data_IF_420688516554
#
_entry.id   IF_420688516554
#
_cell.length_a   1.000
_cell.length_b   1.000
_cell.length_c   1.000
_cell.angle_alpha   90.00
_cell.angle_beta   90.00
_cell.angle_gamma   90.00
#
_symmetry.space_group_name_H-M   'P 1'
#
loop_
_entity.id
_entity.type
_entity.pdbx_description
1 polymer ?
#
# COMPACT_ATOMS: atom_id res chain seq x y z
N UNK A 1 26.18 -19.32 4.75
CA UNK A 1 25.13 -21.07 5.26
C UNK A 1 24.76 -20.68 6.43
N UNK A 2 23.78 -20.22 6.97
CA UNK A 2 23.53 -20.00 8.40
C UNK A 2 22.95 -21.13 8.80
N UNK A 3 23.68 -22.13 9.86
CA UNK A 3 23.36 -23.23 10.63
C UNK A 3 23.17 -23.10 12.31
N UNK A 4 21.61 -22.52 12.52
CA UNK A 4 21.41 -22.84 13.75
C UNK A 4 20.49 -23.60 14.51
N UNK A 5 20.30 -24.02 15.88
CA UNK A 5 20.23 -24.89 16.21
C UNK A 5 19.41 -24.43 17.60
N UNK A 6 18.08 -24.56 17.57
CA UNK A 6 17.61 -23.99 18.91
C UNK A 6 16.68 -25.13 19.54
N UNK A 7 17.06 -25.22 20.78
CA UNK A 7 16.58 -26.15 21.65
C UNK A 7 15.33 -25.12 22.69
N UNK A 8 13.83 -25.50 22.96
CA UNK A 8 13.24 -25.14 23.04
C UNK A 8 12.55 -25.60 24.79
N UNK A 9 12.90 -24.60 25.75
CA UNK A 9 13.33 -24.54 26.99
C UNK A 9 11.66 -24.45 27.70
N UNK A 10 11.02 -23.26 27.13
CA UNK A 10 9.77 -23.52 27.68
C UNK A 10 8.75 -22.96 26.57
N UNK A 11 7.43 -23.65 26.95
CA UNK A 11 6.40 -23.65 25.70
C UNK A 11 5.59 -22.64 25.80
N UNK A 12 5.26 -21.71 25.55
CA UNK A 12 4.41 -20.53 25.45
C UNK A 12 3.42 -20.39 24.68
N UNK A 13 3.24 -21.86 23.96
CA UNK A 13 1.83 -21.68 22.96
C UNK A 13 2.28 -21.05 21.67
N UNK A 14 3.90 -20.25 21.39
CA UNK A 14 4.18 -19.78 20.58
C UNK A 14 4.45 -20.75 19.07
N UNK A 15 3.96 -19.70 18.15
CA UNK A 15 4.03 -20.16 16.40
C UNK A 15 5.84 -20.34 16.15
N UNK A 16 6.09 -21.32 15.75
CA UNK A 16 7.33 -21.85 14.70
C UNK A 16 8.04 -20.15 13.62
N UNK A 17 6.81 -19.79 13.19
CA UNK A 17 7.29 -18.10 11.99
C UNK A 17 7.24 -17.28 13.10
N UNK A 18 6.90 -17.09 13.69
CA UNK A 18 7.04 -16.15 15.33
C UNK A 18 8.49 -15.94 16.03
N UNK A 19 8.18 -17.08 16.21
CA UNK A 19 9.97 -17.47 17.16
C UNK A 19 11.26 -17.37 15.98
N UNK A 20 11.00 -17.48 14.72
CA UNK A 20 11.82 -17.15 14.24
C UNK A 20 12.29 -16.10 13.55
N UNK A 21 11.40 -15.25 13.84
CA UNK A 21 11.35 -13.93 13.22
C UNK A 21 12.19 -13.02 14.38
N UNK A 22 11.99 -13.35 15.66
CA UNK A 22 12.96 -12.57 16.96
C UNK A 22 13.94 -13.56 16.82
N UNK A 23 14.95 -14.77 16.21
CA UNK A 23 15.82 -15.53 16.29
C UNK A 23 16.54 -14.76 15.07
N UNK A 24 15.98 -14.90 14.21
CA UNK A 24 16.71 -14.86 13.06
C UNK A 24 16.95 -13.38 12.05
N UNK A 25 16.38 -12.47 12.85
CA UNK A 25 16.83 -10.92 12.52
C UNK A 25 17.98 -11.09 11.94
N UNK A 26 17.79 -10.55 10.50
CA UNK A 26 16.75 -9.42 9.90
C UNK A 26 15.56 -10.08 8.48
N UNK A 27 15.68 -11.36 8.98
CA UNK A 27 15.15 -12.55 7.86
C UNK A 27 13.66 -12.03 8.32
N UNK A 28 12.84 -11.39 7.31
CA UNK A 28 11.02 -11.28 7.17
C UNK A 28 10.32 -12.80 7.49
N UNK A 29 9.72 -12.47 8.33
CA UNK A 29 8.31 -13.68 8.68
C UNK A 29 8.14 -14.42 6.95
N UNK A 30 7.61 -13.85 6.36
CA UNK A 30 7.88 -14.30 4.52
C UNK A 30 8.39 -14.83 4.28
N UNK A 31 9.90 -14.65 4.49
CA UNK A 31 11.26 -15.59 3.86
C UNK A 31 11.46 -16.80 4.60
N UNK A 32 11.22 -16.57 5.99
CA UNK A 32 11.04 -17.49 7.22
C UNK A 32 9.96 -18.56 7.00
N UNK A 33 8.67 -18.48 6.56
CA UNK A 33 7.66 -19.37 5.89
C UNK A 33 8.37 -19.96 4.75
N UNK A 34 8.95 -19.59 3.89
CA UNK A 34 9.22 -19.63 2.82
C UNK A 34 10.77 -20.87 2.93
N UNK A 35 11.42 -20.73 3.84
CA UNK A 35 12.36 -21.44 4.21
C UNK A 35 11.86 -22.91 5.19
N UNK A 36 10.60 -22.78 6.12
CA UNK A 36 10.04 -23.78 6.55
C UNK A 36 9.30 -24.71 5.52
N UNK A 37 8.41 -24.38 4.40
CA UNK A 37 7.86 -24.69 3.83
C UNK A 37 9.00 -25.49 2.74
N UNK A 38 10.22 -24.72 2.53
CA UNK A 38 10.90 -25.19 1.82
C UNK A 38 11.93 -26.41 2.30
N UNK A 39 11.51 -26.96 3.78
CA UNK A 39 12.27 -27.94 4.10
C UNK A 39 13.62 -27.58 5.16
N UNK A 40 14.28 -26.29 4.73
CA UNK A 40 15.36 -25.13 5.41
C UNK A 40 15.30 -25.43 6.56
N UNK A 41 14.08 -25.59 6.92
CA UNK A 41 14.01 -25.21 9.11
C UNK A 41 12.84 -26.62 9.11
N UNK A 42 13.46 -27.43 10.17
CA UNK A 42 13.43 -28.61 10.67
C UNK A 42 13.05 -28.29 12.39
N UNK A 43 11.89 -29.17 12.85
CA UNK A 43 11.72 -29.29 14.08
C UNK A 43 11.63 -30.60 14.54
N UNK A 44 12.60 -31.44 15.33
CA UNK A 44 13.00 -32.70 15.27
C UNK A 44 13.22 -33.49 14.29
N UNK A 45 14.16 -32.53 13.08
CA UNK A 45 13.94 -33.44 12.32
C UNK A 45 13.57 -33.61 11.08
N UNK A 46 12.09 -33.35 11.05
CA UNK A 46 10.86 -32.98 10.67
C UNK A 46 10.33 -31.67 10.40
N UNK A 47 9.44 -31.80 8.87
CA UNK A 47 9.04 -30.89 7.94
C UNK A 47 7.70 -30.79 8.67
N UNK A 48 7.33 -29.36 9.32
CA UNK A 48 6.02 -28.66 9.61
C UNK A 48 5.48 -27.57 9.24
N UNK A 49 4.57 -27.30 9.70
CA UNK A 49 4.02 -26.22 9.25
C UNK A 49 4.08 -25.09 9.85
N UNK A 50 4.29 -23.43 9.01
CA UNK A 50 4.79 -22.26 9.73
C UNK A 50 4.24 -22.02 10.54
N UNK A 51 2.68 -22.36 11.11
CA UNK A 51 2.18 -21.94 12.01
C UNK A 51 2.35 -23.13 13.43
N UNK A 52 3.07 -24.03 13.18
CA UNK A 52 3.74 -25.18 14.16
C UNK A 52 3.75 -24.60 15.60
N UNK A 53 2.91 -25.11 16.77
CA UNK A 53 3.36 -24.40 18.22
C UNK A 53 4.43 -25.17 18.74
N UNK A 54 4.97 -24.35 19.25
CA UNK A 54 6.36 -25.04 19.71
C UNK A 54 6.04 -25.29 20.68
N UNK A 55 6.46 -27.20 21.41
CA UNK A 55 6.73 -27.92 22.34
C UNK A 55 8.03 -27.38 22.97
N UNK A 56 7.80 -27.20 24.50
CA UNK A 56 8.89 -27.71 25.52
C UNK A 56 10.10 -29.00 24.98
N UNK A 57 11.38 -28.82 24.94
CA UNK A 57 11.79 -29.86 24.19
C UNK A 57 12.23 -29.93 22.63
N UNK A 58 11.31 -29.47 21.92
CA UNK A 58 11.93 -29.10 20.51
C UNK A 58 12.82 -28.90 20.32
N UNK A 59 14.06 -29.13 19.22
CA UNK A 59 14.83 -28.87 18.45
C UNK A 59 14.72 -28.77 17.47
N UNK A 60 14.75 -26.77 16.78
CA UNK A 60 14.42 -26.50 15.75
C UNK A 60 16.11 -25.89 15.40
N UNK A 61 15.75 -27.08 14.22
CA UNK A 61 17.23 -27.16 12.75
C UNK A 61 17.04 -26.21 11.68
N UNK A 62 17.87 -25.08 11.61
CA UNK A 62 17.94 -24.18 10.93
C UNK A 62 19.10 -24.53 9.90
N UNK A 63 18.72 -24.31 8.62
CA UNK A 63 19.57 -24.83 7.47
C UNK A 63 19.66 -24.11 6.33
N UNK A 64 19.71 -22.63 6.55
CA UNK A 64 19.42 -21.54 5.65
C UNK A 64 20.59 -21.46 4.69
N UNK A 65 20.55 -21.78 3.13
CA UNK A 65 21.85 -21.82 2.38
C UNK A 65 21.73 -20.14 2.05
N UNK A 66 22.19 -19.26 2.62
CA UNK A 66 22.02 -17.88 2.17
C UNK A 66 22.69 -17.81 0.22
N UNK A 67 21.36 -18.03 -0.03
CA UNK A 67 21.35 -17.24 -1.23
C UNK A 67 21.38 -15.34 -1.21
N UNK A 68 22.99 -15.42 -1.44
CA UNK A 68 23.42 -13.74 -1.46
C UNK A 68 22.60 -13.26 -2.46
N UNK A 69 21.64 -13.68 -3.75
CA UNK A 69 21.32 -13.41 -4.43
C UNK A 69 19.68 -12.72 -4.88
N UNK A 70 19.68 -12.39 -3.57
CA UNK A 70 18.24 -12.03 -2.85
C UNK A 70 18.39 -10.38 -2.18
N UNK A 71 20.01 -9.79 -2.10
CA UNK A 71 20.52 -8.81 -1.78
C UNK A 71 21.14 -7.89 -2.89
N UNK A 72 20.34 -7.40 -3.69
CA UNK A 72 20.43 -6.72 -4.85
C UNK A 72 20.18 -5.66 -4.13
N UNK A 73 21.97 -4.66 -3.87
CA UNK A 73 21.47 -3.61 -3.52
C UNK A 73 20.66 -2.22 -3.81
N UNK A 74 19.56 -2.09 -3.34
CA UNK A 74 19.38 -0.44 -3.92
C UNK A 74 20.08 0.22 -3.93
N UNK A 75 20.21 0.43 -5.31
CA UNK A 75 21.32 1.37 -6.24
C UNK A 75 20.42 3.13 -5.98
N UNK A 76 21.05 3.74 -5.35
CA UNK A 76 20.66 4.80 -5.41
C UNK A 76 20.66 5.93 -6.82
N UNK A 77 19.58 6.67 -7.45
CA UNK A 77 18.68 7.04 -8.37
C UNK A 77 18.46 8.28 -8.31
N UNK A 78 19.39 9.24 -9.18
CA UNK A 78 18.59 10.71 -9.02
C UNK A 78 17.76 11.25 -9.81
N UNK A 79 16.58 10.94 -8.94
CA UNK A 79 15.14 11.35 -9.49
C UNK A 79 14.76 12.89 -8.63
N UNK A 80 14.04 13.85 -9.32
CA UNK A 80 13.16 14.54 -8.48
C UNK A 80 12.24 13.83 -7.58
N UNK A 81 13.08 14.25 -6.11
CA UNK A 81 12.10 13.89 -5.26
C UNK A 81 11.37 15.51 -4.84
N UNK A 82 9.91 15.31 -4.63
CA UNK A 82 8.87 17.09 -3.78
C UNK A 82 8.72 16.37 -2.67
N UNK A 83 9.69 16.67 -1.38
CA UNK A 83 9.64 16.74 0.08
C UNK A 83 8.96 17.95 0.75
N UNK A 84 7.16 17.58 1.50
CA UNK A 84 6.66 18.08 1.92
C UNK A 84 6.86 18.36 3.36
N UNK A 85 7.84 17.71 4.24
CA UNK A 85 7.99 17.67 5.04
C UNK A 85 9.57 16.83 5.71
N UNK A 86 10.21 17.55 6.14
CA UNK A 86 11.01 16.62 6.86
C UNK A 86 11.74 16.74 7.97
N UNK A 87 11.83 15.95 9.19
CA UNK A 87 12.83 16.45 10.33
C UNK A 87 13.70 15.51 10.74
N UNK A 88 14.15 15.34 12.00
CA UNK A 88 15.06 13.98 12.42
C UNK A 88 15.00 12.45 11.57
N UNK A 89 13.56 12.23 11.50
CA UNK A 89 13.08 10.93 12.36
C UNK A 89 12.14 10.94 10.64
N UNK A 90 11.05 11.52 9.88
CA UNK A 90 10.31 11.34 9.20
C UNK A 90 10.86 12.10 7.72
N UNK A 91 10.63 11.75 6.80
CA UNK A 91 9.85 12.47 5.38
C UNK A 91 8.79 12.07 4.80
N UNK A 92 7.96 13.24 4.27
CA UNK A 92 6.94 13.01 3.53
C UNK A 92 7.25 13.64 2.38
N UNK A 93 6.80 13.10 1.09
CA UNK A 93 7.34 13.21 -0.21
C UNK A 93 5.98 13.37 -1.15
N UNK A 94 5.60 14.29 -1.59
CA UNK A 94 4.47 14.10 -2.81
C UNK A 94 5.11 13.08 -3.92
N UNK A 95 4.37 11.92 -4.02
CA UNK A 95 5.21 11.03 -5.13
C UNK A 95 4.04 11.24 -6.13
N UNK A 96 4.76 11.63 -7.15
CA UNK A 96 4.05 11.59 -9.01
C UNK A 96 3.14 10.26 -9.47
N UNK A 97 2.56 10.64 -9.78
CA UNK A 97 1.97 9.31 -10.52
C UNK A 97 2.86 8.34 -11.50
N UNK A 98 2.53 7.20 -11.86
CA UNK A 98 3.70 6.35 -12.45
C UNK A 98 4.85 5.60 -11.81
N UNK A 99 5.11 6.54 -10.70
CA UNK A 99 6.16 5.74 -9.81
C UNK A 99 6.11 4.50 -8.85
N UNK A 100 6.81 3.65 -9.03
CA UNK A 100 6.38 2.91 -7.78
C UNK A 100 7.26 3.37 -6.52
N UNK A 101 6.49 2.48 -5.62
CA UNK A 101 7.38 3.04 -4.45
C UNK A 101 8.50 2.13 -3.93
N UNK A 102 8.65 0.85 -4.09
CA UNK A 102 9.74 -0.22 -3.80
C UNK A 102 10.00 -1.16 -4.92
N UNK A 103 11.08 -2.16 -4.97
CA UNK A 103 11.29 -2.76 -6.15
C UNK A 103 10.11 -3.63 -6.17
N UNK A 104 10.15 -4.68 -6.79
CA UNK A 104 9.45 -5.82 -7.22
C UNK A 104 9.73 -6.39 -8.33
N UNK A 105 9.19 -7.43 -8.33
CA UNK A 105 9.18 -8.87 -9.62
C UNK A 105 9.42 -8.35 -10.85
N UNK A 106 8.78 -6.65 -10.97
CA UNK A 106 8.82 -6.52 -12.57
C UNK A 106 9.44 -4.89 -12.19
N UNK A 107 9.78 -4.36 -11.39
CA UNK A 107 10.31 -3.27 -11.16
C UNK A 107 11.48 -3.10 -10.53
N UNK A 108 12.84 -4.12 -11.01
CA UNK A 108 14.17 -3.98 -9.93
C UNK A 108 14.60 -2.43 -9.23
N UNK A 109 14.82 -1.49 -10.39
CA UNK A 109 14.80 0.03 -10.50
C UNK A 109 14.25 1.01 -10.49
N UNK A 110 14.30 2.25 -10.62
CA UNK A 110 13.26 3.33 -10.85
C UNK A 110 12.43 3.58 -9.95
N UNK A 111 12.58 3.16 -8.48
CA UNK A 111 11.44 3.71 -7.88
C UNK A 111 11.66 4.73 -6.73
N UNK A 112 10.34 5.08 -6.23
CA UNK A 112 10.59 6.04 -5.21
C UNK A 112 12.19 5.56 -3.96
N UNK A 113 11.81 4.30 -3.75
CA UNK A 113 12.91 4.34 -2.32
C UNK A 113 14.54 4.33 -3.32
N UNK A 114 14.64 4.01 -4.63
CA UNK A 114 15.66 4.01 -5.47
C UNK A 114 16.23 5.50 -5.38
N UNK A 115 15.20 6.49 -5.45
CA UNK A 115 15.18 8.17 -5.47
C UNK A 115 15.49 8.82 -3.30
N UNK A 116 15.16 7.77 -2.53
CA UNK A 116 14.92 8.41 -1.21
C UNK A 116 16.75 8.15 -0.84
N UNK A 117 16.92 6.76 -1.66
CA UNK A 117 18.85 6.52 -1.22
C UNK A 117 19.53 7.31 -2.07
N UNK A 118 19.35 8.04 -2.76
CA UNK A 118 20.14 8.61 -3.56
C UNK A 118 20.05 10.18 -2.53
N UNK A 119 18.87 10.88 -2.09
CA UNK A 119 18.36 12.26 -1.49
C UNK A 119 19.01 12.06 -0.21
N UNK A 120 18.89 10.86 0.77
CA UNK A 120 18.97 10.84 2.08
C UNK A 120 19.94 9.93 2.46
N UNK A 121 21.26 10.43 3.34
CA UNK A 121 22.04 9.29 4.03
C UNK A 121 21.74 8.71 4.96
N UNK A 122 20.43 8.36 5.65
CA UNK A 122 20.23 8.02 6.45
C UNK A 122 18.44 7.55 6.48
N UNK A 123 18.12 6.06 5.90
CA UNK A 123 16.97 5.85 6.28
C UNK A 123 16.37 4.24 6.63
N UNK A 124 15.42 4.44 7.45
CA UNK A 124 15.51 3.26 8.19
C UNK A 124 15.54 1.73 7.17
N UNK A 125 16.42 0.74 7.68
CA UNK A 125 16.80 -0.74 6.62
C UNK A 125 15.61 -1.97 7.85
N UNK A 126 15.12 -1.49 8.66
CA UNK A 126 13.94 -2.95 9.31
C UNK A 126 13.37 -3.44 8.78
N UNK A 127 12.56 -3.09 7.41
CA UNK A 127 11.83 -3.83 6.23
C UNK A 127 13.13 -4.37 5.50
N UNK A 128 14.11 -4.30 5.62
CA UNK A 128 15.46 -4.49 4.48
C UNK A 128 15.59 -3.83 3.30
N UNK A 129 16.62 -3.64 2.80
CA UNK A 129 17.03 -2.97 1.63
C UNK A 129 16.23 -2.48 0.64
N UNK A 130 15.30 -3.37 0.24
CA UNK A 130 14.29 -3.09 -0.80
C UNK A 130 13.03 -2.15 -0.92
N UNK A 131 12.85 -1.77 0.76
CA UNK A 131 11.54 -1.19 1.39
C UNK A 131 12.53 -0.17 2.28
N UNK A 132 13.95 0.39 2.34
CA UNK A 132 14.26 1.47 3.04
C UNK A 132 13.27 2.84 3.35
N UNK A 133 12.88 2.88 4.71
CA UNK A 133 12.00 3.98 5.04
C UNK A 133 10.79 3.67 5.15
N UNK A 134 10.25 2.60 4.20
CA UNK A 134 8.65 2.46 3.98
C UNK A 134 7.77 2.15 4.67
N UNK A 135 7.08 2.61 5.08
CA UNK A 135 6.06 2.16 6.44
C UNK A 135 4.77 1.88 5.73
N UNK A 136 4.24 2.93 4.90
CA UNK A 136 3.52 2.33 3.85
C UNK A 136 3.28 2.55 2.17
N UNK A 137 2.37 2.29 1.22
CA UNK A 137 2.51 2.34 0.52
C UNK A 137 1.42 3.02 -0.67
N UNK A 138 1.55 3.84 -1.52
CA UNK A 138 0.54 4.19 -2.43
C UNK A 138 0.49 2.92 -3.75
N UNK A 139 -0.50 3.02 -5.04
CA UNK A 139 -0.01 2.16 -5.95
C UNK A 139 0.50 3.25 -6.93
N UNK A 140 1.00 2.37 -8.25
CA UNK A 140 2.24 3.27 -9.20
C UNK A 140 1.45 4.27 -9.49
N UNK A 141 0.25 4.51 -10.14
CA UNK A 141 -0.73 5.81 -10.64
C UNK A 141 -1.23 6.26 -9.60
N UNK A 142 -1.40 6.05 -8.92
CA UNK A 142 -1.52 6.76 -7.67
C UNK A 142 -0.40 8.07 -6.76
N UNK A 143 -0.76 9.21 -7.10
CA UNK A 143 -0.36 10.46 -6.68
C UNK A 143 -0.54 10.76 -5.49
N UNK A 144 0.29 11.37 -4.50
CA UNK A 144 0.42 11.95 -3.31
C UNK A 144 1.43 11.86 -2.09
N UNK A 145 0.74 11.64 -1.28
CA UNK A 145 1.72 11.87 0.02
C UNK A 145 2.02 10.66 0.50
N UNK A 146 3.17 10.34 1.03
CA UNK A 146 4.05 9.00 1.25
C UNK A 146 5.08 9.40 2.11
N UNK A 147 4.57 8.84 3.27
CA UNK A 147 5.86 8.99 4.46
C UNK A 147 7.05 7.77 4.27
N UNK A 148 8.02 8.39 4.63
CA UNK A 148 9.34 7.52 4.74
C UNK A 148 9.92 7.56 6.45
N UNK A 149 10.62 6.52 7.34
CA UNK A 149 11.35 6.64 8.55
C UNK A 149 12.77 7.35 7.94
N UNK A 150 13.20 8.18 8.67
CA UNK A 150 14.92 8.27 8.60
C UNK A 150 16.15 7.33 9.75
N UNK A 151 15.58 6.44 10.87
CA UNK A 151 15.35 5.85 12.04
C UNK A 151 14.42 4.45 11.89
N UNK A 152 15.44 3.43 12.38
CA UNK A 152 14.51 2.68 12.84
C UNK A 152 13.64 2.93 13.94
N UNK A 153 13.53 3.26 15.27
CA UNK A 153 12.57 3.94 16.20
C UNK A 153 11.30 4.48 15.57
N UNK A 154 12.26 5.68 14.77
CA UNK A 154 10.74 6.48 13.68
C UNK A 154 9.70 5.26 13.55
N UNK A 155 10.39 4.69 12.26
CA UNK A 155 9.77 3.32 11.41
C UNK A 155 9.15 2.37 12.35
N UNK A 156 9.61 1.85 13.62
CA UNK A 156 8.34 1.02 13.96
C UNK A 156 7.16 1.80 15.04
N UNK A 157 7.74 3.39 15.62
CA UNK A 157 6.69 4.13 15.53
C UNK A 157 5.47 4.71 14.72
N UNK A 158 6.02 4.80 13.54
CA UNK A 158 5.11 4.55 12.25
C UNK A 158 4.42 3.87 12.10
N UNK A 159 4.78 2.38 11.75
CA UNK A 159 3.95 1.28 11.91
C UNK A 159 3.36 1.03 12.92
N UNK A 160 3.95 1.29 14.10
CA UNK A 160 2.42 1.02 14.96
C UNK A 160 1.19 2.03 14.77
N UNK A 161 1.14 3.31 14.65
CA UNK A 161 0.03 3.87 14.09
C UNK A 161 -0.20 3.56 13.23
N UNK A 162 0.39 3.53 11.84
CA UNK A 162 -0.90 2.43 10.84
C UNK A 162 -1.37 1.14 11.38
N UNK A 163 -0.59 -0.01 12.53
CA UNK A 163 -1.36 -1.11 12.63
C UNK A 163 -2.77 -0.86 13.71
N UNK A 164 -2.46 0.18 14.62
CA UNK A 164 -3.44 0.55 15.51
C UNK A 164 -4.61 1.90 14.75
N UNK A 165 -4.39 1.90 13.56
CA UNK A 165 -5.32 3.00 12.62
C UNK A 165 -5.33 4.18 13.17
N UNK A 166 -4.24 5.03 14.04
CA UNK A 166 -4.02 6.24 14.13
C UNK A 166 -3.68 7.56 13.70
N UNK A 167 -3.44 6.70 12.48
CA UNK A 167 -3.09 7.56 11.21
C UNK A 167 -3.99 8.43 10.50
N UNK A 168 -4.57 9.54 9.81
CA UNK A 168 -5.69 9.52 9.56
C UNK A 168 -5.19 9.89 7.60
N UNK A 169 -5.86 9.60 6.87
CA UNK A 169 -5.68 9.35 5.68
C UNK A 169 -6.96 10.04 4.89
N UNK A 170 -6.64 10.99 3.90
CA UNK A 170 -7.42 12.13 3.12
C UNK A 170 -7.21 11.74 1.83
N UNK A 171 -7.83 10.76 1.09
CA UNK A 171 -7.50 10.89 -0.57
C UNK A 171 -8.50 11.67 -1.53
N UNK A 172 -8.59 12.22 -2.44
CA UNK A 172 -9.75 12.70 -3.63
C UNK A 172 -9.45 12.41 -4.55
N UNK A 173 -10.53 11.84 -5.15
CA UNK A 173 -10.78 11.01 -6.74
C UNK A 173 -11.94 11.64 -7.33
N UNK A 174 -12.00 11.85 -8.43
CA UNK A 174 -12.93 11.66 -9.26
C UNK A 174 -13.64 10.21 -9.98
N UNK A 175 -14.95 9.83 -9.54
CA UNK A 175 -15.56 8.47 -9.70
C UNK A 175 -16.78 9.02 -11.03
N UNK A 176 -16.78 7.78 -11.45
CA UNK A 176 -18.47 7.74 -12.26
C UNK A 176 -19.36 7.77 -11.71
N UNK A 177 -20.19 8.51 -11.94
CA UNK A 177 -21.72 8.35 -11.89
C UNK A 177 -22.09 9.02 -10.41
N UNK A 178 -23.55 9.11 -10.27
CA UNK A 178 -24.39 9.63 -9.31
C UNK A 178 -23.90 8.84 -7.48
N UNK A 179 -23.34 9.23 -6.50
CA UNK A 179 -24.26 8.76 -5.52
C UNK A 179 -25.02 8.90 -4.70
N UNK A 180 -25.68 7.86 -4.14
CA UNK A 180 -26.88 8.00 -3.64
C UNK A 180 -27.46 8.99 -2.41
N UNK A 181 -25.94 8.77 -1.32
CA UNK A 181 -25.52 9.26 -0.32
C UNK A 181 -24.31 10.49 -0.27
N UNK A 182 -24.48 11.54 0.56
CA UNK A 182 -23.38 12.50 0.21
C UNK A 182 -22.16 11.53 1.03
N UNK A 183 -22.58 10.87 2.02
CA UNK A 183 -21.57 10.65 3.44
C UNK A 183 -22.07 9.06 3.64
N UNK A 184 -20.92 8.49 3.78
CA UNK A 184 -21.41 6.90 3.79
C UNK A 184 -20.21 6.09 4.32
N UNK A 185 -20.29 4.67 4.54
CA UNK A 185 -19.20 3.50 4.80
C UNK A 185 -19.01 2.55 3.78
N UNK A 186 -18.24 2.26 2.86
CA UNK A 186 -17.95 0.96 2.79
C UNK A 186 -17.28 -0.36 3.33
N UNK A 187 -17.68 -1.24 4.12
CA UNK A 187 -16.90 -2.23 4.83
C UNK A 187 -17.45 -3.60 4.56
N UNK A 188 -16.14 -4.47 4.21
CA UNK A 188 -16.27 -5.93 3.89
C UNK A 188 -14.79 -6.40 3.66
N UNK A 189 -14.80 -7.39 2.97
CA UNK A 189 -13.62 -8.26 3.02
C UNK A 189 -13.04 -7.94 1.61
N UNK A 190 -11.82 -7.77 1.14
CA UNK A 190 -11.05 -7.81 0.16
C UNK A 190 -10.52 -8.95 -0.55
N UNK A 191 -10.42 -9.72 -1.12
CA UNK A 191 -9.64 -10.84 -1.43
C UNK A 191 -8.69 -11.21 -3.37
N UNK A 192 -7.54 -11.24 -3.10
CA UNK A 192 -7.32 -11.19 -4.40
C UNK A 192 -8.42 -12.58 -5.55
N UNK A 193 -8.69 -11.78 -6.70
CA UNK A 193 -9.17 -12.36 -7.65
C UNK A 193 -8.63 -13.60 -7.96
N UNK A 194 -9.44 -14.92 -7.80
CA UNK A 194 -8.37 -16.36 -8.93
C UNK A 194 -8.12 -16.11 -10.04
N UNK A 195 -9.03 -15.28 -10.92
CA UNK A 195 -8.69 -15.51 -12.54
C UNK A 195 -7.79 -14.89 -12.91
N UNK A 196 -7.11 -13.09 -11.77
CA UNK A 196 -6.31 -12.82 -12.27
C UNK A 196 -5.84 -12.15 -10.93
N UNK A 197 -4.71 -12.73 -10.60
CA UNK A 197 -3.87 -12.56 -9.13
C UNK A 197 -3.17 -10.64 -9.15
N UNK A 198 -3.44 -10.11 -9.97
CA UNK A 198 -3.13 -8.85 -10.06
C UNK A 198 -4.28 -7.91 -9.69
N UNK A 199 -5.18 -8.39 -9.43
CA UNK A 199 -6.38 -7.60 -9.34
C UNK A 199 -7.04 -8.40 -8.05
N UNK A 200 -8.00 -7.63 -7.43
CA UNK A 200 -8.85 -8.15 -6.28
C UNK A 200 -10.10 -7.60 -6.02
N UNK A 201 -11.04 -8.50 -5.40
CA UNK A 201 -12.72 -8.18 -5.57
C UNK A 201 -12.85 -8.07 -4.03
N UNK A 202 -14.32 -7.70 -3.60
CA UNK A 202 -14.90 -6.94 -2.48
C UNK A 202 -16.09 -8.04 -2.29
N UNK A 203 -16.31 -8.25 -0.93
CA UNK A 203 -17.74 -9.16 -0.73
C UNK A 203 -17.83 -8.91 0.35
N UNK A 204 -19.24 -8.37 0.81
CA UNK A 204 -19.89 -8.51 1.62
C UNK A 204 -20.00 -9.57 3.10
N UNK A 205 -19.51 -10.64 2.57
CA UNK A 205 -19.35 -12.07 3.15
C UNK A 205 -17.67 -12.15 3.52
N UNK A 206 -17.42 -13.21 4.82
CA UNK A 206 -16.20 -13.08 4.94
C UNK A 206 -15.67 -14.70 4.30
N UNK A 207 -15.75 -14.49 3.06
CA UNK A 207 -14.57 -15.52 2.40
C UNK A 207 -12.64 -15.39 2.60
N UNK A 208 -12.58 -15.64 3.28
CA UNK A 208 -10.95 -16.09 2.67
C UNK A 208 -9.84 -14.38 2.18
N UNK A 209 -10.83 -13.23 2.84
CA UNK A 209 -10.60 -12.40 2.65
C UNK A 209 -10.02 -11.70 3.80
N UNK A 210 -9.19 -10.11 3.68
CA UNK A 210 -8.93 -9.55 5.20
C UNK A 210 -10.32 -8.29 5.00
N UNK A 211 -10.66 -8.33 6.40
CA UNK A 211 -11.37 -6.89 6.75
C UNK A 211 -10.84 -5.62 6.02
N UNK A 212 -11.85 -4.91 5.34
CA UNK A 212 -11.61 -3.56 5.08
C UNK A 212 -12.63 -2.60 5.08
N UNK A 213 -12.53 -1.36 5.27
CA UNK A 213 -13.33 -0.13 5.80
C UNK A 213 -12.82 0.94 5.13
N UNK A 214 -13.72 1.81 4.46
CA UNK A 214 -13.31 3.07 4.08
C UNK A 214 -14.29 4.12 4.01
N UNK A 215 -14.41 4.92 5.20
CA UNK A 215 -15.49 6.15 4.70
C UNK A 215 -15.45 7.05 3.69
N UNK A 216 -16.36 7.75 3.55
CA UNK A 216 -16.41 8.65 2.11
C UNK A 216 -17.62 9.77 1.99
N UNK A 217 -16.88 10.91 1.64
CA UNK A 217 -17.65 12.15 1.53
C UNK A 217 -17.91 12.45 0.01
N UNK A 218 -19.25 13.04 -0.74
CA UNK A 218 -18.78 13.53 -1.67
C UNK A 218 -19.16 14.96 -1.87
N UNK A 219 -17.86 15.19 -1.84
CA UNK A 219 -17.26 17.11 -2.40
C UNK A 219 -18.30 17.54 -2.99
N UNK A 220 -18.65 17.08 -4.52
CA UNK A 220 -18.89 17.79 -5.42
C UNK A 220 -19.64 16.84 -6.01
N UNK A 221 -20.95 16.65 -6.39
CA UNK A 221 -22.13 16.00 -7.05
C UNK A 221 -22.45 16.83 -8.65
N UNK A 222 -21.72 16.07 -9.88
CA UNK A 222 -22.00 16.82 -10.87
C UNK A 222 -22.86 15.49 -12.02
N UNK A 223 -23.20 15.71 -13.03
CA UNK A 223 -24.76 14.89 -14.07
C UNK A 223 -24.12 13.70 -13.86
N UNK A 224 -22.80 13.05 -14.27
CA UNK A 224 -22.50 12.41 -14.52
C UNK A 224 -21.10 11.34 -14.01
N UNK A 225 -20.33 12.41 -13.29
CA UNK A 225 -19.07 11.89 -12.16
C UNK A 225 -19.35 12.96 -10.63
N UNK A 226 -18.56 12.36 -9.79
CA UNK A 226 -18.59 13.07 -8.29
C UNK A 226 -17.10 13.13 -8.22
N UNK A 227 -16.60 14.24 -7.80
CA UNK A 227 -15.45 14.31 -7.05
C UNK A 227 -15.60 13.84 -5.54
N UNK A 228 -14.89 12.58 -5.08
CA UNK A 228 -15.10 12.32 -3.73
C UNK A 228 -14.20 12.14 -2.73
N UNK A 229 -14.22 12.99 -1.37
CA UNK A 229 -13.36 12.25 -0.38
C UNK A 229 -13.08 10.73 -0.18
N UNK A 230 -12.17 10.26 0.18
CA UNK A 230 -12.59 8.95 1.13
C UNK A 230 -11.29 9.32 1.99
N UNK A 231 -11.73 8.41 3.24
CA UNK A 231 -10.69 8.11 4.67
C UNK A 231 -10.63 7.12 4.89
N UNK A 232 -9.93 5.91 4.21
CA UNK A 232 -9.22 4.81 4.35
C UNK A 232 -9.00 4.15 5.60
N UNK A 233 -9.79 3.77 6.43
CA UNK A 233 -9.21 3.28 8.16
C UNK A 233 -8.63 2.24 8.27
N UNK A 234 -8.63 1.49 6.96
CA UNK A 234 -7.61 0.23 7.10
C UNK A 234 -6.67 0.69 5.44
N UNK A 235 -5.86 -0.08 5.09
CA UNK A 235 -4.80 -0.48 4.34
C UNK A 235 -4.91 -1.23 2.99
N UNK A 236 -5.90 -2.41 2.46
CA UNK A 236 -5.65 -3.12 1.51
C UNK A 236 -5.40 -2.65 0.41
N UNK A 237 -4.53 -3.67 -0.49
CA UNK A 237 -3.95 -3.08 -1.86
C UNK A 237 -5.58 -2.93 -2.51
N UNK A 238 -5.30 -1.90 -3.47
CA UNK A 238 -6.40 -1.43 -4.10
C UNK A 238 -7.51 -1.04 -3.30
N UNK A 239 -7.54 -1.21 -2.16
CA UNK A 239 -8.97 -0.76 -1.32
C UNK A 239 -9.66 0.75 -1.97
N UNK A 240 -9.69 1.96 -2.13
CA UNK A 240 -10.40 2.12 -2.64
C UNK A 240 -10.98 2.30 -4.04
N UNK A 241 -9.98 1.61 -4.68
CA UNK A 241 -10.32 1.34 -5.95
C UNK A 241 -11.56 0.07 -6.05
N UNK A 242 -11.16 -0.46 -5.51
CA UNK A 242 -11.92 -1.95 -5.13
C UNK A 242 -13.39 -1.58 -4.68
N UNK A 243 -13.55 -0.46 -3.54
CA UNK A 243 -14.58 0.13 -3.02
C UNK A 243 -15.57 0.86 -3.68
N UNK A 244 -15.63 1.55 -4.39
CA UNK A 244 -15.49 2.33 -5.40
C UNK A 244 -16.32 1.72 -6.48
N UNK A 245 -15.75 0.57 -6.77
CA UNK A 245 -16.06 -0.27 -8.11
C UNK A 245 -17.58 -0.91 -7.91
N UNK A 246 -16.85 -1.54 -6.39
CA UNK A 246 -18.54 -2.22 -6.04
C UNK A 246 -19.48 -1.60 -5.70
N UNK A 247 -19.60 -0.57 -5.30
CA UNK A 247 -20.68 0.27 -5.55
C UNK A 247 -21.41 0.94 -6.55
N UNK A 248 -20.87 0.76 -7.22
CA UNK A 248 -21.20 0.92 -8.32
C UNK A 248 -20.67 2.55 -9.36
N UNK A 249 -19.54 3.11 -8.68
CA UNK A 249 -19.32 4.84 -9.04
C UNK A 249 -17.91 4.53 -9.38
N UNK A 250 -17.26 3.63 -9.97
CA UNK A 250 -15.31 3.05 -10.60
C UNK A 250 -14.40 4.44 -10.42
N UNK A 251 -13.46 5.00 -10.33
CA UNK A 251 -13.09 5.59 -10.53
C UNK A 251 -12.44 5.85 -11.66
N UNK A 252 -12.52 6.99 -12.24
CA UNK A 252 -12.20 7.78 -13.70
C UNK A 252 -10.74 7.16 -13.87
N UNK A 253 -10.60 6.70 -15.39
CA UNK A 253 -9.33 5.73 -15.45
C UNK A 253 -8.95 4.42 -14.96
N UNK A 254 -9.79 3.83 -13.95
CA UNK A 254 -9.22 2.92 -13.69
C UNK A 254 -9.91 1.64 -14.46
N UNK A 255 -9.00 1.30 -15.37
CA UNK A 255 -9.35 0.47 -16.38
C UNK A 255 -9.50 -1.14 -15.11
N UNK A 256 -8.60 -1.28 -14.58
CA UNK A 256 -8.60 -2.63 -13.92
C UNK A 256 -10.02 -2.99 -12.82
N UNK A 257 -11.16 -1.51 -12.91
CA UNK A 257 -11.64 -1.63 -11.33
C UNK A 257 -12.99 -0.82 -12.47
N UNK A 258 -13.17 -1.10 -13.86
CA UNK A 258 -14.26 -0.81 -14.91
C UNK A 258 -14.35 1.09 -14.73
N UNK A 259 -13.49 1.70 -14.39
CA UNK A 259 -13.66 2.87 -14.59
C UNK A 259 -13.27 3.64 -15.94
N UNK A 260 -12.65 2.77 -17.20
CA UNK A 260 -11.58 3.21 -18.15
C UNK A 260 -12.91 3.32 -19.34
N UNK A 261 -12.49 3.05 -20.50
CA UNK A 261 -13.34 3.83 -21.67
C UNK A 261 -14.59 2.76 -21.86
N UNK A 262 -14.93 1.42 -21.25
CA UNK A 262 -16.13 0.96 -21.61
C UNK A 262 -16.92 1.65 -20.70
N UNK A 263 -17.00 2.21 -19.40
CA UNK A 263 -17.67 2.99 -18.29
C UNK A 263 -18.29 4.15 -19.00
N UNK A 264 -17.65 4.93 -20.06
CA UNK A 264 -17.98 6.21 -20.53
C UNK A 264 -18.97 5.53 -21.73
N UNK A 265 -18.63 4.69 -22.52
CA UNK A 265 -20.06 4.03 -23.71
C UNK A 265 -21.55 3.83 -22.35
N UNK A 266 -21.04 3.06 -21.38
CA UNK A 266 -22.13 3.10 -20.61
C UNK A 266 -23.52 3.92 -20.38
N UNK A 267 -22.58 4.99 -20.04
CA UNK A 267 -22.95 6.23 -19.66
C UNK A 267 -23.54 7.01 -20.77
N UNK A 268 -23.35 7.22 -21.62
CA UNK A 268 -23.26 8.52 -22.86
C UNK A 268 -22.91 8.12 -23.73
N UNK A 269 -23.18 7.06 -24.99
CA UNK A 269 -22.58 6.49 -25.99
C UNK A 269 -22.44 7.80 -26.90
N UNK A 270 -23.37 8.55 -27.22
CA UNK A 270 -23.16 10.20 -28.17
C UNK A 270 -21.60 11.14 -27.48
N UNK A 271 -21.04 11.07 -26.44
CA UNK A 271 -19.86 11.53 -25.17
C UNK A 271 -18.70 10.61 -25.41
N UNK A 272 -18.75 9.45 -26.07
CA UNK A 272 -18.37 7.45 -26.00
C UNK A 272 -16.67 8.30 -26.58
N UNK A 273 -16.80 9.28 -27.70
CA UNK A 273 -15.36 9.76 -27.90
C UNK A 273 -14.79 10.95 -27.41
N UNK A 274 -15.64 11.55 -26.87
CA UNK A 274 -15.30 12.64 -25.72
C UNK A 274 -14.13 11.82 -24.39
N UNK A 275 -15.27 10.99 -23.85
CA UNK A 275 -14.68 10.17 -22.89
C UNK A 275 -13.56 9.56 -23.24
N UNK A 276 -13.50 9.13 -24.54
CA UNK A 276 -12.17 8.29 -24.29
C UNK A 276 -11.02 8.82 -25.12
N UNK A 277 -10.60 10.56 -25.49
CA UNK A 277 -9.99 11.09 -24.98
C UNK A 277 -9.66 11.72 -23.87
N UNK A 278 -10.32 12.29 -23.45
CA UNK A 278 -10.20 12.69 -21.91
C UNK A 278 -9.49 11.25 -20.49
N UNK A 279 -9.68 10.11 -21.70
CA UNK A 279 -9.24 8.89 -20.64
C UNK A 279 -7.84 8.61 -21.14
N UNK A 280 -7.55 8.79 -21.97
CA UNK A 280 -6.23 8.72 -23.15
C UNK A 280 -5.26 9.72 -22.37
N UNK A 281 -5.79 11.26 -22.58
CA UNK A 281 -4.98 12.87 -21.86
C UNK A 281 -4.92 12.19 -20.67
N UNK A 282 -5.62 12.09 -19.71
CA UNK A 282 -5.16 11.37 -18.57
C UNK A 282 -4.49 10.65 -17.64
N UNK A 283 -4.73 9.26 -18.50
CA UNK A 283 -3.71 7.96 -18.69
C UNK A 283 -3.26 7.30 -17.24
N UNK A 284 -4.36 8.03 -16.62
CA UNK A 284 -4.06 7.15 -14.90
C UNK A 284 -5.55 7.18 -14.41
N UNK A 285 -5.87 6.02 -12.96
CA UNK A 285 -7.07 6.37 -12.15
C UNK A 285 -6.70 7.51 -11.51
N UNK A 286 -7.96 8.19 -11.40
CA UNK A 286 -8.06 9.98 -11.30
C UNK A 286 -8.41 9.40 -9.01
N UNK A 287 -7.21 9.34 -8.73
CA UNK A 287 -6.76 8.95 -7.06
C UNK A 287 -5.82 9.79 -6.81
N UNK A 288 -5.63 10.42 -5.50
CA UNK A 288 -4.34 11.25 -5.02
C UNK A 288 -5.17 11.33 -3.51
N UNK A 289 -3.60 10.54 -2.95
CA UNK A 289 -3.06 10.81 -1.32
C UNK A 289 -3.15 12.12 -1.19
N UNK A 290 -4.31 12.99 -0.77
CA UNK A 290 -4.40 14.54 -0.48
C UNK A 290 -3.66 15.15 0.75
N UNK A 291 -4.09 14.13 2.27
CA UNK A 291 -3.75 14.22 3.03
C UNK A 291 -3.25 13.70 4.32
N UNK A 292 -2.33 13.66 5.09
CA UNK A 292 -1.95 12.94 5.97
C UNK A 292 -1.71 12.97 7.42
N UNK A 293 -2.55 12.49 8.74
CA UNK A 293 -2.42 13.59 10.11
C UNK A 293 -1.91 11.85 10.60
N UNK A 294 -0.81 12.41 11.27
CA UNK A 294 -0.01 11.13 12.09
C UNK A 294 0.53 12.25 13.32
N UNK A 295 0.93 11.26 14.38
CA UNK A 295 1.67 11.98 15.37
C UNK A 295 3.28 11.82 15.55
N UNK A 296 4.18 12.78 15.25
CA UNK A 296 5.66 12.19 15.28
C UNK A 296 6.11 12.57 16.39
N UNK A 297 7.30 11.54 16.26
CA UNK A 297 8.08 10.44 17.05
C UNK A 297 8.63 12.09 18.15
N UNK A 298 8.98 11.23 19.19
CA UNK A 298 9.00 11.93 20.35
C UNK A 298 8.83 13.16 20.52
N UNK A 299 7.57 13.74 20.25
CA UNK A 299 6.96 15.36 20.21
C UNK A 299 5.68 15.05 21.48
N UNK A 300 6.29 14.31 22.26
CA UNK A 300 4.73 14.17 23.41
C UNK A 300 3.71 14.29 22.96
N UNK A 301 3.26 13.49 21.88
CA UNK A 301 2.07 13.32 21.73
C UNK A 301 1.59 14.78 20.04
N UNK A 302 2.35 15.84 19.81
CA UNK A 302 2.02 16.39 18.97
C UNK A 302 1.80 15.55 17.71
N UNK A 303 0.31 15.97 16.80
CA UNK A 303 -0.09 15.31 15.67
C UNK A 303 0.75 16.63 14.62
N UNK A 304 0.64 16.55 13.56
CA UNK A 304 0.64 16.58 12.50
C UNK A 304 -0.36 16.67 11.54
N UNK A 305 -1.00 17.39 10.37
CA UNK A 305 -1.34 17.04 9.61
C UNK A 305 -0.48 17.57 8.20
N UNK A 306 -0.45 16.80 6.86
CA UNK A 306 0.26 17.38 6.24
C UNK A 306 -0.42 17.32 4.77
N UNK A 307 -0.68 18.63 3.94
CA UNK A 307 -1.37 17.92 2.54
C UNK A 307 -0.68 18.20 1.20
N UNK A 308 -0.80 17.67 0.55
CA UNK A 308 0.11 17.60 -1.08
C UNK A 308 -1.33 17.98 -1.80
N UNK A 309 -0.29 18.98 -2.54
CA UNK A 309 -1.27 20.02 -3.72
C UNK A 309 -1.59 18.82 -4.91
N UNK A 310 -2.85 19.01 -4.99
CA UNK A 310 -3.87 18.60 -6.06
C UNK A 310 -2.75 18.52 -7.56
N UNK A 311 -2.64 17.48 -8.11
CA UNK A 311 -1.92 17.53 -9.34
C UNK A 311 -2.75 18.42 -10.26
N UNK A 312 -1.83 18.88 -11.22
CA UNK A 312 -2.39 19.90 -12.24
C UNK A 312 -2.90 18.71 -13.52
N UNK A 313 -2.75 17.49 -13.74
CA UNK A 313 -3.40 17.08 -14.51
C UNK A 313 -4.88 16.80 -13.79
N UNK A 314 -5.10 16.39 -12.34
CA UNK A 314 -6.13 16.44 -11.65
C UNK A 314 -7.55 17.40 -11.79
N UNK A 315 -6.43 18.77 -12.08
CA UNK A 315 -7.59 20.25 -12.27
C UNK A 315 -7.97 20.23 -13.53
N UNK A 316 -6.95 20.16 -14.29
CA UNK A 316 -7.85 20.26 -15.83
C UNK A 316 -8.25 18.95 -16.31
N UNK A 317 -8.80 17.66 -15.50
CA UNK A 317 -9.51 16.30 -15.57
C UNK A 317 -10.82 17.11 -15.68
N UNK A 318 -10.59 17.77 -14.15
CA UNK A 318 -12.12 18.03 -13.19
C UNK A 318 -12.41 18.94 -13.87
N UNK A 319 -12.18 19.90 -14.97
CA UNK A 319 -12.50 20.96 -15.38
C UNK A 319 -12.89 20.90 -16.66
N UNK A 320 -12.30 19.75 -17.31
CA UNK A 320 -12.51 19.38 -18.70
C UNK A 320 -14.22 18.41 -18.53
N UNK A 321 -14.63 17.95 -17.56
CA UNK A 321 -15.28 16.92 -17.67
C UNK A 321 -16.87 18.00 -17.11
N UNK A 322 -16.68 19.12 -16.48
CA UNK A 322 -17.27 19.97 -16.15
C UNK A 322 -17.93 21.18 -17.37
N UNK A 323 -17.22 21.08 -18.13
CA UNK A 323 -17.59 21.89 -19.57
C UNK A 323 -18.27 21.16 -19.88
N UNK A 324 -19.03 19.70 -20.13
CA UNK A 324 -19.64 19.08 -20.87
C UNK A 324 -21.03 18.60 -19.96
N UNK A 325 -21.29 19.12 -19.04
CA UNK A 325 -22.26 19.00 -17.77
C UNK A 325 -23.56 20.23 -17.97
N UNK A 326 -22.92 21.31 -19.01
CA UNK A 326 -24.06 22.54 -19.40
C UNK A 326 -24.99 21.94 -20.44
#
# INVERSE_FOLDING_TARGET
MIVNTFQIDKSNGERLDIYLVEKLHPISRSKIKTYIKGSSILVNGDKVKPGYILQKGDFVKVKIKDNIQNNIPILPEKMKIDVLYEDDYVIAVNKPSGLVVHPGVKNNAGTLVNGLVYHFDRLSDINGDLSRGIVHRLDADTSGIILAAKTNEAHLWLSKQFKERTVKKTYVSITWGKWEEKNGVIKGWISRRKSDPTTFTFSNISENGKYSKTNYSVDKQYQNFAKVLFYPVTGRTHQIRVHSSFIGNPIFGDEKYGGGVKKGKEYKPELYKYFSNQLGKFGRHALHAFSIEFELFKSGGKRIKLDAPIPEDFVDLEESLLGHES
#
